data_IF_339862133288
#
_entry.id   IF_339862133288
#
_cell.length_a   1.000
_cell.length_b   1.000
_cell.length_c   1.000
_cell.angle_alpha   90.00
_cell.angle_beta   90.00
_cell.angle_gamma   90.00
#
_symmetry.space_group_name_H-M   'P 1'
#
loop_
_entity.id
_entity.type
_entity.pdbx_description
1 polymer ?
#
# COMPACT_ATOMS: atom_id res chain seq x y z
N UNK A 1 -48.19 2.24 15.84
CA UNK A 1 -47.86 1.70 14.92
C UNK A 1 -46.73 0.90 15.70
N UNK A 2 -47.06 -0.67 15.92
CA UNK A 2 -46.49 -1.68 17.06
C UNK A 2 -45.61 -2.29 15.37
N UNK A 3 -44.17 -1.94 15.23
CA UNK A 3 -43.42 -2.68 14.55
C UNK A 3 -42.55 -3.89 15.76
N UNK A 4 -43.12 -5.17 15.29
CA UNK A 4 -42.62 -6.37 15.27
C UNK A 4 -41.32 -6.82 14.88
N UNK A 5 -40.30 -7.28 15.96
CA UNK A 5 -39.06 -7.76 16.35
C UNK A 5 -39.22 -9.06 15.53
N UNK A 6 -38.57 -9.46 14.28
CA UNK A 6 -38.26 -10.91 13.93
C UNK A 6 -36.99 -11.26 14.31
N UNK A 7 -36.42 -12.31 14.81
CA UNK A 7 -35.51 -13.06 15.57
C UNK A 7 -35.02 -13.90 14.44
N UNK A 8 -33.37 -13.24 14.20
CA UNK A 8 -32.32 -14.13 13.11
C UNK A 8 -32.13 -15.41 13.67
N UNK A 9 -32.36 -16.54 13.59
CA UNK A 9 -31.71 -17.55 14.00
C UNK A 9 -30.54 -18.15 12.44
N UNK A 10 -29.09 -18.34 13.37
CA UNK A 10 -28.15 -18.15 12.45
C UNK A 10 -27.53 -20.24 12.58
N UNK A 11 -27.82 -21.21 12.27
CA UNK A 11 -27.35 -22.16 12.72
C UNK A 11 -25.77 -22.17 12.30
N UNK A 12 -25.40 -22.75 13.15
CA UNK A 12 -23.52 -23.42 13.07
C UNK A 12 -23.22 -24.20 12.23
N UNK A 13 -22.40 -23.78 11.50
CA UNK A 13 -21.22 -24.54 10.33
C UNK A 13 -20.35 -25.41 11.24
N UNK A 14 -20.31 -26.29 11.23
CA UNK A 14 -18.83 -27.13 11.58
C UNK A 14 -18.11 -27.32 10.39
N UNK A 15 -16.55 -26.93 10.49
CA UNK A 15 -16.09 -27.05 9.82
C UNK A 15 -15.03 -28.57 10.44
N UNK A 16 -14.72 -29.60 9.72
CA UNK A 16 -13.72 -30.61 9.73
C UNK A 16 -12.49 -30.20 9.85
N UNK A 17 -11.40 -30.32 10.87
CA UNK A 17 -9.70 -30.51 10.47
C UNK A 17 -9.32 -31.40 9.80
N UNK A 18 -8.82 -30.86 8.44
CA UNK A 18 -7.90 -32.08 7.69
C UNK A 18 -6.38 -31.76 8.36
N UNK A 19 -5.96 -32.42 8.56
CA UNK A 19 -4.61 -33.14 8.96
C UNK A 19 -3.42 -33.20 8.13
N UNK A 20 -2.31 -32.79 7.47
CA UNK A 20 -1.56 -32.81 6.92
C UNK A 20 -0.19 -33.24 7.94
N UNK A 21 -0.01 -34.89 6.84
CA UNK A 21 1.08 -35.42 8.01
C UNK A 21 2.72 -34.71 7.92
N UNK A 22 3.26 -35.16 8.37
CA UNK A 22 4.80 -34.61 8.49
C UNK A 22 5.51 -35.55 7.21
N UNK A 23 6.30 -34.59 6.19
CA UNK A 23 7.92 -35.31 5.67
C UNK A 23 9.22 -34.39 5.85
N UNK A 24 9.79 -34.52 6.90
CA UNK A 24 10.67 -34.52 7.34
C UNK A 24 11.55 -35.18 6.54
N UNK A 25 12.27 -34.03 5.45
CA UNK A 25 13.34 -34.23 4.30
C UNK A 25 14.99 -33.53 4.98
N UNK A 26 15.57 -33.85 5.43
CA UNK A 26 16.74 -33.29 5.76
C UNK A 26 17.72 -33.76 4.19
N UNK A 27 18.05 -32.33 3.47
CA UNK A 27 19.38 -32.17 2.71
C UNK A 27 19.74 -30.96 3.23
N UNK A 28 20.84 -31.49 2.94
CA UNK A 28 22.27 -30.12 3.28
C UNK A 28 22.38 -29.55 2.71
N UNK A 29 22.14 -28.33 3.37
CA UNK A 29 22.71 -26.74 2.72
C UNK A 29 24.22 -26.73 2.11
N UNK A 30 24.92 -26.41 0.62
CA UNK A 30 25.94 -26.14 0.94
C UNK A 30 26.23 -25.19 -0.23
N UNK A 31 25.44 -24.22 1.05
CA UNK A 31 25.77 -22.38 0.67
C UNK A 31 26.70 -22.39 1.44
N UNK A 32 28.00 -23.10 1.93
CA UNK A 32 29.21 -22.52 2.18
C UNK A 32 29.74 -20.81 1.38
N UNK A 33 29.53 -19.74 2.51
CA UNK A 33 29.88 -18.20 2.07
C UNK A 33 31.09 -18.22 0.73
N UNK A 34 30.35 -17.46 -0.22
CA UNK A 34 31.33 -16.99 -1.24
C UNK A 34 31.81 -15.82 -0.86
N UNK A 35 33.00 -15.94 -0.52
CA UNK A 35 33.64 -14.29 -0.17
C UNK A 35 34.07 -13.87 -1.17
N UNK A 36 33.32 -12.29 -1.68
CA UNK A 36 33.41 -11.55 -2.68
C UNK A 36 35.26 -10.87 -2.64
N UNK A 37 36.12 -11.74 -2.61
CA UNK A 37 37.56 -11.13 -2.45
C UNK A 37 38.32 -11.90 -3.23
N UNK A 38 38.50 -10.72 -4.26
CA UNK A 38 39.73 -10.70 -5.62
C UNK A 38 39.18 -11.38 -7.25
N UNK A 39 38.54 -10.55 -7.70
CA UNK A 39 38.77 -10.89 -9.23
C UNK A 39 39.45 -12.07 -9.67
N UNK A 40 38.55 -12.97 -10.12
CA UNK A 40 39.59 -14.32 -10.88
C UNK A 40 38.98 -13.77 -12.44
N UNK A 41 39.70 -14.04 -12.93
CA UNK A 41 39.72 -12.86 -14.58
C UNK A 41 38.58 -14.52 -15.42
N UNK A 42 37.81 -13.93 -16.09
CA UNK A 42 36.74 -14.73 -16.82
C UNK A 42 37.06 -15.25 -18.27
N UNK A 43 36.65 -15.60 -18.95
CA UNK A 43 36.81 -16.44 -20.26
C UNK A 43 35.60 -16.50 -20.31
N UNK A 44 34.82 -15.66 -21.60
CA UNK A 44 33.52 -16.19 -22.30
C UNK A 44 33.25 -17.07 -23.77
N UNK A 45 34.56 -16.86 -24.21
CA UNK A 45 34.89 -17.66 -25.30
C UNK A 45 35.65 -18.93 -25.82
N UNK A 46 36.16 -19.43 -24.30
CA UNK A 46 37.19 -20.62 -24.40
C UNK A 46 38.14 -20.90 -24.68
N UNK A 47 39.04 -19.80 -25.21
CA UNK A 47 40.34 -20.11 -25.87
C UNK A 47 41.23 -20.40 -24.82
N UNK A 48 41.26 -20.55 -23.49
CA UNK A 48 42.19 -20.38 -22.55
C UNK A 48 42.77 -18.82 -21.86
N UNK A 49 42.57 -17.30 -22.82
CA UNK A 49 43.03 -16.05 -22.65
C UNK A 49 42.36 -15.27 -21.64
N UNK A 50 42.06 -15.31 -20.39
CA UNK A 50 41.35 -14.40 -20.00
C UNK A 50 40.81 -12.96 -20.71
N UNK A 51 39.65 -12.53 -21.16
CA UNK A 51 38.99 -11.65 -22.33
C UNK A 51 39.44 -9.85 -21.78
N UNK A 52 39.27 -10.27 -20.25
CA UNK A 52 39.79 -8.88 -19.38
C UNK A 52 41.14 -9.37 -18.43
N UNK A 53 41.98 -8.31 -18.12
CA UNK A 53 43.10 -8.30 -17.08
C UNK A 53 42.27 -8.03 -15.50
N UNK A 54 43.32 -8.41 -14.66
CA UNK A 54 42.87 -7.86 -13.50
C UNK A 54 43.20 -6.44 -13.46
N UNK A 55 42.38 -5.55 -12.93
CA UNK A 55 42.47 -3.84 -12.78
C UNK A 55 41.95 -3.39 -13.83
N UNK A 56 41.25 -3.55 -14.68
CA UNK A 56 40.74 -2.87 -15.81
C UNK A 56 39.11 -2.41 -15.45
N UNK A 57 38.86 -2.08 -14.47
CA UNK A 57 37.30 -1.76 -14.21
C UNK A 57 37.33 -0.36 -13.86
N UNK A 58 37.84 0.58 -15.29
CA UNK A 58 37.91 2.19 -14.95
C UNK A 58 36.47 2.43 -15.12
N UNK A 59 35.69 2.48 -13.73
CA UNK A 59 34.57 3.18 -14.03
C UNK A 59 34.56 4.65 -14.70
N UNK A 60 34.77 4.77 -15.89
CA UNK A 60 34.19 5.74 -16.28
C UNK A 60 32.66 6.42 -15.79
N UNK A 61 32.72 7.32 -14.91
CA UNK A 61 31.81 8.09 -14.63
C UNK A 61 30.57 8.62 -16.07
N UNK A 62 30.25 8.11 -16.48
CA UNK A 62 29.47 8.56 -17.70
C UNK A 62 27.93 8.35 -16.78
N UNK A 63 27.55 8.93 -15.57
CA UNK A 63 26.29 9.23 -15.10
C UNK A 63 25.98 10.13 -16.24
N UNK A 64 25.44 9.74 -17.09
CA UNK A 64 24.22 10.41 -18.03
C UNK A 64 23.02 10.61 -17.33
N UNK A 65 23.39 12.28 -17.26
CA UNK A 65 22.12 13.04 -16.19
C UNK A 65 21.33 12.21 -16.80
N UNK A 66 20.13 12.02 -16.03
CA UNK A 66 19.08 11.48 -15.70
C UNK A 66 18.09 12.81 -15.94
N UNK A 67 18.02 13.39 -16.82
CA UNK A 67 17.05 14.81 -17.39
C UNK A 67 16.26 14.35 -16.54
N UNK A 68 15.84 14.95 -15.49
CA UNK A 68 14.74 15.79 -15.03
C UNK A 68 13.41 14.60 -14.99
N UNK A 69 13.21 13.63 -14.08
CA UNK A 69 11.92 13.31 -13.13
C UNK A 69 11.52 14.14 -12.18
N UNK A 70 10.68 15.39 -12.95
CA UNK A 70 10.10 16.30 -11.90
C UNK A 70 9.09 15.46 -11.04
N UNK A 71 9.68 15.17 -10.16
CA UNK A 71 8.90 14.46 -8.71
C UNK A 71 8.06 15.84 -8.67
N UNK A 72 6.85 15.91 -8.60
CA UNK A 72 6.21 16.96 -8.56
C UNK A 72 6.18 16.74 -6.59
N UNK A 73 6.33 18.31 -6.04
CA UNK A 73 6.43 18.15 -4.67
C UNK A 73 5.17 17.27 -3.99
N UNK A 74 5.19 16.19 -3.02
CA UNK A 74 4.17 15.83 -2.70
C UNK A 74 3.77 16.86 -1.76
N UNK A 75 2.06 16.64 -1.48
CA UNK A 75 1.42 17.91 -1.18
C UNK A 75 0.29 16.35 -0.30
N UNK A 76 -0.06 16.86 0.56
CA UNK A 76 -1.05 16.14 1.49
C UNK A 76 -2.26 17.07 0.95
N UNK A 77 -3.51 16.12 1.07
CA UNK A 77 -4.62 16.50 1.25
C UNK A 77 -5.14 17.84 1.72
N UNK A 78 -6.28 18.10 1.94
CA UNK A 78 -6.92 19.43 2.10
C UNK A 78 -7.40 18.78 3.89
N UNK A 79 -7.46 17.26 4.17
CA UNK A 79 -8.05 17.19 5.78
C UNK A 79 -6.30 16.43 6.59
N UNK A 80 -5.35 16.84 5.46
CA UNK A 80 -4.34 16.61 6.07
C UNK A 80 -3.90 15.21 5.68
N UNK A 81 -4.57 14.00 4.99
CA UNK A 81 -4.69 12.92 4.58
C UNK A 81 -3.28 12.45 3.08
N UNK A 82 -3.09 11.67 3.08
CA UNK A 82 -2.91 10.88 1.67
C UNK A 82 -3.78 10.93 0.61
N UNK A 83 -2.88 12.16 -0.33
CA UNK A 83 -4.06 11.99 -1.88
C UNK A 83 -3.56 10.53 -2.53
N UNK A 84 -4.45 9.93 -2.99
CA UNK A 84 -3.97 8.82 -4.16
C UNK A 84 -4.80 8.72 -5.76
N UNK A 85 -4.79 8.70 -6.33
CA UNK A 85 -4.94 8.43 -7.87
C UNK A 85 -5.13 7.71 -8.71
N UNK A 86 -6.75 7.09 -8.95
CA UNK A 86 -6.32 6.06 -10.57
C UNK A 86 -6.63 6.89 -12.30
N UNK A 87 -7.35 6.75 -12.87
CA UNK A 87 -7.67 7.00 -14.11
C UNK A 87 -8.23 7.81 -14.36
N UNK A 88 -9.70 7.36 -13.36
CA UNK A 88 -10.45 8.53 -13.44
C UNK A 88 -11.08 9.16 -12.01
N UNK A 89 -10.23 9.50 -11.37
CA UNK A 89 -10.75 9.83 -10.04
C UNK A 89 -9.17 10.69 -9.06
N UNK A 90 -9.33 11.39 -8.58
CA UNK A 90 -8.29 11.91 -6.80
C UNK A 90 -8.73 12.10 -6.50
N UNK A 91 -8.54 11.59 -4.75
CA UNK A 91 -8.72 10.90 -3.53
C UNK A 91 -7.94 11.02 -2.59
N UNK A 92 -8.35 11.81 -1.16
CA UNK A 92 -7.64 12.10 -0.07
C UNK A 92 -8.05 10.49 1.00
N UNK A 93 -7.21 10.16 1.39
CA UNK A 93 -7.09 9.02 2.45
C UNK A 93 -7.07 9.81 3.67
N UNK A 94 -7.83 9.84 4.60
CA UNK A 94 -7.68 10.69 5.89
C UNK A 94 -7.88 9.54 7.04
N UNK A 95 -7.08 9.41 8.18
CA UNK A 95 -7.68 9.24 9.51
C UNK A 95 -8.34 10.09 10.13
N UNK A 96 -9.68 10.01 10.28
CA UNK A 96 -10.26 10.59 11.50
C UNK A 96 -10.14 10.78 13.10
N UNK A 97 -9.89 11.61 14.28
CA UNK A 97 -9.83 11.47 15.12
C UNK A 97 -10.57 10.35 15.63
N UNK A 98 -11.51 10.15 15.48
CA UNK A 98 -12.60 8.98 16.31
C UNK A 98 -11.86 7.55 15.35
N UNK A 99 -10.56 7.28 14.86
CA UNK A 99 -10.14 6.12 14.03
C UNK A 99 -10.81 5.48 12.94
N UNK A 100 -11.62 6.54 12.50
CA UNK A 100 -12.98 6.29 11.27
C UNK A 100 -11.51 6.83 9.92
N UNK A 101 -12.10 6.34 8.71
CA UNK A 101 -11.43 6.40 7.43
C UNK A 101 -12.42 7.37 6.62
N UNK A 102 -12.00 8.62 6.37
CA UNK A 102 -12.92 9.38 5.31
C UNK A 102 -11.94 9.29 3.99
N UNK A 103 -12.86 9.20 3.33
CA UNK A 103 -12.72 9.43 1.85
C UNK A 103 -12.96 10.63 0.99
N UNK A 104 -12.37 11.48 0.73
CA UNK A 104 -12.45 12.67 0.59
C UNK A 104 -12.49 12.78 -1.26
N UNK A 105 -13.24 13.15 -2.32
CA UNK A 105 -12.91 13.30 -3.59
C UNK A 105 -12.18 14.30 -3.96
N UNK A 106 -11.39 14.83 -5.05
CA UNK A 106 -10.77 16.03 -5.34
C UNK A 106 -10.99 16.01 -6.68
N UNK A 107 -10.75 17.59 -7.48
CA UNK A 107 -10.67 17.85 -8.19
C UNK A 107 -8.84 18.21 -8.88
N UNK A 108 -9.41 18.29 -10.07
CA UNK A 108 -7.24 18.69 -10.46
C UNK A 108 -6.58 19.72 -9.33
N UNK A 109 -7.15 20.91 -9.04
CA UNK A 109 -7.01 21.54 -8.11
C UNK A 109 -6.69 20.99 -6.26
N UNK A 110 -6.67 19.69 -6.28
CA UNK A 110 -6.67 19.48 -5.32
C UNK A 110 -7.89 19.74 -4.14
N UNK A 111 -8.95 20.55 -4.26
CA UNK A 111 -10.52 20.96 -3.46
C UNK A 111 -11.49 20.03 -3.55
N UNK A 112 -12.28 19.52 -2.34
CA UNK A 112 -12.61 18.61 -2.76
C UNK A 112 -14.27 18.78 -3.39
N UNK A 113 -14.67 17.27 -3.79
CA UNK A 113 -15.63 17.29 -4.41
C UNK A 113 -17.16 16.29 -3.93
N UNK A 114 -17.96 16.25 -3.93
CA UNK A 114 -18.74 15.49 -3.34
C UNK A 114 -18.73 14.13 -3.93
N UNK A 115 -18.70 13.04 -3.52
CA UNK A 115 -19.03 11.55 -4.10
C UNK A 115 -20.30 11.68 -4.65
N UNK A 116 -20.30 11.12 -6.39
CA UNK A 116 -21.15 10.88 -6.75
C UNK A 116 -22.02 9.52 -6.47
N UNK A 117 -21.49 8.42 -7.58
CA UNK A 117 -21.82 7.23 -7.70
C UNK A 117 -20.64 5.99 -7.34
N UNK A 118 -19.59 7.29 -6.52
CA UNK A 118 -17.83 6.24 -6.83
C UNK A 118 -18.64 5.29 -5.09
N UNK A 119 -18.17 4.01 -5.58
CA UNK A 119 -17.98 3.24 -4.09
C UNK A 119 -16.59 2.53 -3.92
N UNK A 120 -16.21 2.80 -2.05
CA UNK A 120 -14.77 2.71 -1.88
C UNK A 120 -14.96 1.36 -0.97
N UNK A 121 -14.13 0.22 -1.18
CA UNK A 121 -13.28 -0.43 -0.02
C UNK A 121 -12.35 -0.83 0.82
N UNK A 122 -12.05 -0.06 1.87
CA UNK A 122 -10.66 -0.43 2.34
C UNK A 122 -10.43 -1.64 2.97
N UNK A 123 -9.14 -2.65 3.02
CA UNK A 123 -8.61 -3.86 3.20
C UNK A 123 -7.17 -3.10 4.28
N UNK A 124 -7.65 -3.51 5.81
CA UNK A 124 -6.27 -3.11 6.31
C UNK A 124 -6.07 -4.03 7.90
N UNK A 125 -4.67 -3.61 8.72
CA UNK A 125 -4.69 -4.36 9.55
C UNK A 125 -3.91 -5.33 9.26
N UNK A 126 -3.83 -6.93 9.75
CA UNK A 126 -2.82 -7.91 9.86
C UNK A 126 -3.26 -8.77 8.80
N UNK A 127 -2.24 -9.37 7.99
CA UNK A 127 -2.59 -9.76 6.75
C UNK A 127 -3.01 -11.35 7.12
N UNK A 128 -2.82 -11.71 7.92
CA UNK A 128 -3.24 -13.15 8.48
C UNK A 128 -5.29 -12.91 8.78
N UNK A 129 -5.26 -11.69 9.41
CA UNK A 129 -6.93 -11.87 10.06
C UNK A 129 -6.93 -9.75 9.67
N UNK A 130 -7.54 -9.45 8.33
CA UNK A 130 -7.32 -8.44 7.42
C UNK A 130 -8.85 -7.72 8.04
N UNK A 131 -8.84 -6.67 8.29
CA UNK A 131 -10.30 -5.77 8.57
C UNK A 131 -10.99 -4.96 7.25
N UNK A 132 -12.26 -5.22 7.09
CA UNK A 132 -12.63 -4.08 6.03
C UNK A 132 -13.65 -3.46 6.24
N UNK A 133 -13.13 -2.07 5.73
CA UNK A 133 -14.10 -0.87 6.18
C UNK A 133 -14.64 -0.47 4.32
N UNK A 134 -16.16 -0.46 4.77
CA UNK A 134 -16.69 0.26 3.61
C UNK A 134 -16.93 1.52 3.56
N UNK A 135 -17.19 2.66 3.41
CA UNK A 135 -17.01 4.16 3.66
C UNK A 135 -18.20 4.62 2.83
N UNK A 136 -19.24 4.93 3.95
CA UNK A 136 -20.41 5.44 2.95
C UNK A 136 -20.40 6.84 3.30
N UNK A 137 -21.40 7.62 2.24
CA UNK A 137 -21.65 9.00 2.55
C UNK A 137 -21.67 9.80 4.16
N UNK A 138 -21.19 10.19 4.54
CA UNK A 138 -21.67 11.11 5.40
C UNK A 138 -22.72 12.03 5.83
N UNK A 139 -23.17 12.54 6.71
CA UNK A 139 -24.41 13.45 6.78
C UNK A 139 -24.78 14.56 5.69
N UNK A 140 -23.19 15.26 5.67
CA UNK A 140 -23.73 16.42 4.41
C UNK A 140 -23.68 15.95 3.07
N UNK A 141 -23.03 14.59 2.84
CA UNK A 141 -22.61 14.34 1.63
C UNK A 141 -21.54 14.82 0.88
N UNK A 142 -20.46 15.13 1.77
CA UNK A 142 -19.23 15.64 1.08
C UNK A 142 -18.12 14.97 1.01
N UNK A 143 -18.18 13.64 1.61
CA UNK A 143 -17.41 12.37 1.91
C UNK A 143 -18.06 11.17 2.64
N UNK A 144 -16.73 10.06 2.07
CA UNK A 144 -17.17 8.83 2.34
C UNK A 144 -16.37 8.87 4.03
N UNK A 145 -17.35 8.37 5.04
CA UNK A 145 -16.72 7.48 6.15
C UNK A 145 -17.29 6.50 6.48
N UNK A 146 -16.28 5.64 7.28
CA UNK A 146 -16.02 4.35 7.32
C UNK A 146 -17.26 4.11 8.34
N UNK A 147 -18.32 3.44 8.90
CA UNK A 147 -18.96 2.70 10.23
C UNK A 147 -18.21 2.71 11.22
N UNK A 148 -17.35 1.69 10.95
CA UNK A 148 -16.21 0.94 12.12
C UNK A 148 -14.89 1.50 11.90
N UNK A 149 -14.37 1.38 13.20
CA UNK A 149 -12.65 2.29 13.53
C UNK A 149 -11.84 1.16 12.73
N UNK A 150 -10.22 1.71 12.00
CA UNK A 150 -9.91 0.78 11.96
C UNK A 150 -9.00 -0.26 13.37
N UNK A 151 -8.67 -1.15 12.78
CA UNK A 151 -8.18 -1.92 14.08
C UNK A 151 -6.98 -1.28 14.87
N UNK A 152 -6.82 -1.74 15.77
CA UNK A 152 -5.76 -1.18 16.77
C UNK A 152 -4.00 -1.93 16.33
N UNK A 153 -3.29 -0.82 16.42
CA UNK A 153 -1.93 -0.45 16.26
C UNK A 153 -1.76 0.70 15.04
N UNK A 154 -0.82 0.49 14.92
CA UNK A 154 0.11 2.05 14.19
C UNK A 154 0.86 2.07 12.30
N UNK A 155 0.90 1.11 12.61
CA UNK A 155 1.77 0.38 11.17
C UNK A 155 1.19 -0.90 10.74
N UNK A 156 0.44 -0.76 9.31
CA UNK A 156 -0.21 -1.61 8.74
C UNK A 156 -0.44 -1.61 7.36
N UNK A 157 -0.29 -2.93 6.18
CA UNK A 157 -0.48 -2.89 5.03
C UNK A 157 -2.11 -2.52 4.92
N UNK A 158 -2.45 -1.11 4.02
CA UNK A 158 -3.61 -1.28 3.69
C UNK A 158 -3.86 -0.82 1.93
N UNK A 159 -4.52 -1.42 1.48
CA UNK A 159 -5.60 -1.57 0.33
C UNK A 159 -6.88 -0.72 0.20
N UNK A 160 -6.35 0.10 -0.76
CA UNK A 160 -7.67 1.32 -1.09
C UNK A 160 -8.72 0.93 -2.43
N UNK A 161 -9.65 -0.09 -2.61
CA UNK A 161 -9.88 -0.47 -4.05
C UNK A 161 -11.23 1.13 -3.86
N UNK A 162 -11.34 1.56 -5.16
CA UNK A 162 -12.65 2.83 -5.53
C UNK A 162 -12.59 2.29 -7.21
N UNK A 163 -14.36 2.06 -6.52
CA UNK A 163 -14.59 2.03 -8.26
C UNK A 163 -16.02 3.05 -8.43
N UNK A 164 -15.32 3.91 -9.56
CA UNK A 164 -16.04 5.45 -9.86
C UNK A 164 -17.20 4.96 -10.57
N UNK A 165 -18.00 4.27 -11.30
CA UNK A 165 -19.34 3.57 -11.08
C UNK A 165 -19.57 2.08 -11.25
N UNK A 166 -20.83 1.52 -11.41
CA UNK A 166 -21.08 0.38 -10.61
C UNK A 166 -20.68 -0.68 -12.05
N UNK A 167 -19.99 -0.18 -13.19
CA UNK A 167 -19.85 -0.58 -14.59
C UNK A 167 -18.06 -0.27 -15.16
N UNK A 168 -17.69 0.40 -14.18
CA UNK A 168 -15.99 0.88 -13.93
C UNK A 168 -15.05 -0.35 -13.69
N UNK A 169 -14.15 -0.81 -14.39
CA UNK A 169 -12.65 -1.73 -13.36
C UNK A 169 -12.97 -0.60 -12.09
N UNK A 170 -12.49 -1.51 -10.44
CA UNK A 170 -11.86 -0.84 -9.89
C UNK A 170 -10.32 -0.53 -9.82
N UNK A 171 -10.06 0.64 -9.50
CA UNK A 171 -8.68 1.43 -9.29
C UNK A 171 -8.14 1.08 -7.49
N UNK A 172 -7.10 0.77 -7.57
CA UNK A 172 -6.52 0.39 -6.49
C UNK A 172 -5.24 1.09 -5.97
N UNK A 173 -5.13 1.62 -4.62
CA UNK A 173 -4.09 2.48 -3.87
C UNK A 173 -3.64 1.29 -3.02
N UNK A 174 -1.82 0.94 -2.90
CA UNK A 174 -1.70 0.02 -1.88
C UNK A 174 -0.68 1.02 -1.15
N UNK A 175 -0.77 1.10 0.38
CA UNK A 175 0.02 1.73 0.73
C UNK A 175 0.36 1.37 2.41
N UNK A 176 1.17 1.91 3.21
CA UNK A 176 1.66 1.46 4.85
C UNK A 176 0.73 2.46 5.01
N UNK A 177 0.04 2.17 5.92
CA UNK A 177 -1.09 3.56 7.15
C UNK A 177 -0.04 3.16 7.95
N UNK A 178 1.37 3.97 8.30
CA UNK A 178 1.92 4.52 9.45
C UNK A 178 1.10 5.82 9.85
N UNK A 179 0.78 5.37 11.37
CA UNK A 179 0.27 6.05 12.19
C UNK A 179 1.00 7.39 13.15
N UNK A 180 1.74 6.75 13.08
CA UNK A 180 2.86 7.95 13.60
C UNK A 180 3.28 9.20 13.23
N UNK A 181 3.70 10.51 14.02
CA UNK A 181 4.09 11.52 13.62
C UNK A 181 5.07 11.64 12.95
N UNK A 182 5.36 12.30 11.55
CA UNK A 182 6.50 12.29 11.14
C UNK A 182 7.31 13.81 11.93
N UNK A 183 9.02 13.17 12.15
CA UNK A 183 9.67 13.79 12.91
C UNK A 183 10.26 15.14 11.93
N UNK A 184 9.79 14.99 10.52
CA UNK A 184 10.13 16.48 9.88
C UNK A 184 8.68 17.30 9.41
N UNK A 185 7.81 17.09 9.23
CA UNK A 185 6.54 17.51 9.01
C UNK A 185 5.53 17.33 9.76
N UNK A 186 4.22 18.68 9.58
CA UNK A 186 3.17 17.81 10.59
C UNK A 186 2.50 17.08 10.30
N UNK A 187 2.53 16.10 8.76
CA UNK A 187 1.51 15.02 9.03
C UNK A 187 1.76 13.92 9.95
N UNK A 188 0.93 12.74 9.46
CA UNK A 188 1.35 11.45 9.96
C UNK A 188 2.01 10.85 8.85
N UNK A 189 3.13 9.90 9.22
CA UNK A 189 3.84 9.52 8.19
C UNK A 189 3.21 8.85 7.01
N UNK A 190 2.00 8.18 6.79
CA UNK A 190 0.86 7.90 5.65
C UNK A 190 0.55 8.96 4.87
N UNK A 191 0.75 10.09 5.31
CA UNK A 191 0.35 11.49 4.72
C UNK A 191 1.66 12.52 4.44
N UNK A 192 2.85 11.57 4.97
CA UNK A 192 4.20 12.56 5.08
C UNK A 192 4.46 13.69 3.64
N UNK A 193 4.73 14.27 3.31
CA UNK A 193 5.25 14.98 1.83
C UNK A 193 6.55 15.16 1.93
N UNK A 194 7.49 14.70 2.94
CA UNK A 194 8.41 14.87 2.83
C UNK A 194 9.54 13.50 1.94
N UNK A 195 10.81 13.87 1.61
CA UNK A 195 11.39 13.25 0.83
C UNK A 195 12.35 12.52 1.40
N UNK A 196 12.42 11.93 2.62
CA UNK A 196 12.37 10.95 2.98
C UNK A 196 12.63 9.77 3.16
N UNK A 197 13.28 8.69 2.51
CA UNK A 197 12.61 7.87 2.69
C UNK A 197 11.82 6.70 3.62
N UNK A 198 10.50 5.88 3.28
CA UNK A 198 9.46 5.19 4.58
C UNK A 198 9.61 3.94 3.81
#
# INVERSE_FOLDING_TARGET
MKLTYTIAAFTALTFALVSCDDKKTTETDPHAGHNHGTGVPHDHDGDGIPDHGPGAHDHGDDHDGHEGHDHAKKVAGPNGGRIFSGPDFRAEFFVTDDKKVQITFLNEDNKAIAPAAQTVSVICGDRSNPTTLNPTKNADGSALVSSATLPDGNNFPTIVTVQTTPDAAPARAKFTLNMTQCSSCDYKEYACTCDHGH
#
